data_IF_173085633785
#
_entry.id   IF_173085633785
#
_cell.length_a   1.000
_cell.length_b   1.000
_cell.length_c   1.000
_cell.angle_alpha   90.00
_cell.angle_beta   90.00
_cell.angle_gamma   90.00
#
_symmetry.space_group_name_H-M   'P 1'
#
loop_
_entity.id
_entity.type
_entity.pdbx_description
1 polymer ?
#
# COMPACT_ATOMS: atom_id res chain seq x y z
N UNK A 1 6.73 -15.15 2.00
CA UNK A 1 6.78 -14.77 0.41
C UNK A 1 7.95 -15.62 -0.33
N UNK A 2 8.81 -15.06 -0.40
CA UNK A 2 9.95 -16.11 -1.60
C UNK A 2 9.74 -17.52 -1.50
N UNK A 3 9.37 -17.98 0.55
CA UNK A 3 9.54 -19.62 0.54
C UNK A 3 8.17 -20.07 0.12
N UNK A 4 7.48 -19.76 0.36
CA UNK A 4 5.70 -19.77 -0.09
C UNK A 4 5.23 -20.00 -1.46
N UNK A 5 5.86 -19.09 -1.99
CA UNK A 5 5.81 -19.05 -3.56
C UNK A 5 6.79 -20.16 -4.37
N UNK A 6 8.07 -20.19 -4.04
CA UNK A 6 8.88 -21.26 -4.38
C UNK A 6 8.52 -22.84 -3.92
N UNK A 7 7.91 -22.86 -2.80
CA UNK A 7 7.86 -24.18 -2.04
C UNK A 7 9.33 -24.56 -1.48
N UNK A 8 10.21 -23.89 -1.51
CA UNK A 8 11.67 -23.91 -1.02
C UNK A 8 12.42 -23.20 0.05
N UNK A 9 12.85 -23.85 1.14
CA UNK A 9 13.51 -23.19 2.44
C UNK A 9 14.62 -21.70 2.02
N UNK A 10 14.55 -20.83 1.20
CA UNK A 10 15.69 -19.91 0.47
C UNK A 10 15.89 -19.21 1.68
N UNK A 11 14.79 -18.58 2.74
CA UNK A 11 15.64 -18.18 3.63
C UNK A 11 16.46 -18.30 4.93
N UNK A 12 16.09 -20.10 4.98
CA UNK A 12 16.86 -21.09 5.86
C UNK A 12 18.19 -20.95 4.82
N UNK A 13 18.23 -21.52 3.85
CA UNK A 13 19.61 -21.54 2.98
C UNK A 13 20.53 -20.52 2.63
N UNK A 14 19.72 -19.11 2.97
CA UNK A 14 20.44 -18.20 2.75
C UNK A 14 20.61 -16.89 4.03
N UNK A 15 20.53 -17.77 4.82
CA UNK A 15 20.47 -16.13 6.36
C UNK A 15 21.82 -15.73 6.49
N UNK A 16 23.17 -16.68 6.20
CA UNK A 16 24.14 -15.95 6.06
C UNK A 16 24.78 -15.60 4.94
N UNK A 17 23.99 -15.07 4.40
CA UNK A 17 24.67 -14.37 2.53
C UNK A 17 24.48 -13.35 3.19
N UNK A 18 25.47 -11.79 2.39
CA UNK A 18 25.77 -10.90 1.44
C UNK A 18 24.47 -10.26 1.43
N UNK A 19 24.12 -8.78 1.67
CA UNK A 19 22.93 -8.19 0.59
C UNK A 19 23.34 -8.22 -0.78
N UNK A 20 24.19 -8.35 -1.07
CA UNK A 20 24.52 -8.54 -2.53
C UNK A 20 24.15 -9.97 -3.39
N UNK A 21 24.39 -10.69 -2.61
CA UNK A 21 24.02 -12.51 -2.81
C UNK A 21 22.58 -12.37 -2.78
N UNK A 22 22.02 -11.65 -2.09
CA UNK A 22 20.11 -11.66 -1.79
C UNK A 22 19.75 -11.00 -3.00
N UNK A 23 20.31 -9.75 -3.46
CA UNK A 23 19.88 -9.24 -4.46
C UNK A 23 20.48 -9.79 -5.65
N UNK A 24 21.59 -10.43 -5.65
CA UNK A 24 21.76 -11.62 -6.81
C UNK A 24 20.49 -12.99 -7.03
N UNK A 25 19.89 -13.49 -6.05
CA UNK A 25 19.51 -14.51 -5.90
C UNK A 25 17.93 -14.17 -6.25
N UNK A 26 17.35 -12.83 -5.73
CA UNK A 26 15.75 -12.31 -6.05
C UNK A 26 15.82 -12.12 -7.04
N UNK A 27 16.88 -11.28 -8.20
CA UNK A 27 16.87 -10.92 -9.51
C UNK A 27 16.78 -11.89 -10.36
N UNK A 28 17.24 -13.24 -9.98
CA UNK A 28 17.42 -14.51 -10.79
C UNK A 28 15.77 -15.00 -10.53
N UNK A 29 15.27 -15.36 -9.47
CA UNK A 29 14.59 -15.60 -9.05
C UNK A 29 13.28 -14.78 -10.24
N UNK A 30 13.31 -13.77 -9.92
CA UNK A 30 12.00 -12.50 -10.33
C UNK A 30 12.27 -13.20 -11.63
N UNK A 31 13.47 -13.01 -12.95
CA UNK A 31 13.48 -12.95 -14.11
C UNK A 31 13.41 -14.80 -14.51
N UNK A 32 13.72 -15.25 -13.68
CA UNK A 32 13.37 -16.90 -13.93
C UNK A 32 11.75 -17.14 -13.94
N UNK A 33 10.79 -16.40 -13.12
CA UNK A 33 9.29 -16.48 -13.24
C UNK A 33 8.52 -15.34 -13.56
N UNK A 34 9.83 -14.58 -14.63
CA UNK A 34 8.50 -13.94 -15.57
C UNK A 34 8.07 -12.75 -14.76
N UNK A 35 8.22 -12.29 -13.63
CA UNK A 35 8.01 -11.69 -12.65
C UNK A 35 7.55 -9.74 -13.75
N UNK A 36 6.84 -9.45 -13.83
CA UNK A 36 6.71 -8.21 -14.41
C UNK A 36 6.82 -6.93 -13.69
N UNK A 37 6.21 -7.23 -12.27
CA UNK A 37 6.22 -6.20 -11.33
C UNK A 37 6.71 -6.78 -9.66
N UNK A 38 7.19 -5.99 -9.04
CA UNK A 38 7.73 -5.73 -7.70
C UNK A 38 6.57 -5.03 -7.31
N UNK A 39 5.72 -4.85 -5.90
CA UNK A 39 5.24 -4.42 -5.14
C UNK A 39 5.58 -4.39 -3.40
N UNK A 40 6.33 -3.31 -3.38
CA UNK A 40 6.69 -3.08 -1.78
C UNK A 40 5.91 -2.63 -0.66
N UNK A 41 4.57 -2.90 -0.25
CA UNK A 41 3.35 -2.68 1.16
C UNK A 41 4.64 -1.97 2.16
N UNK A 42 3.28 -1.23 2.81
CA UNK A 42 4.38 -0.24 3.77
C UNK A 42 5.66 0.01 4.01
N UNK A 43 5.75 0.86 2.77
CA UNK A 43 7.50 1.55 2.38
C UNK A 43 7.98 2.08 3.59
N UNK A 44 7.05 2.99 4.38
CA UNK A 44 7.21 3.97 5.35
C UNK A 44 8.30 2.86 6.21
N UNK A 45 8.03 1.95 6.80
CA UNK A 45 8.66 0.96 7.49
C UNK A 45 10.34 0.70 7.08
N UNK A 46 10.95 1.23 6.16
CA UNK A 46 12.27 1.11 5.27
C UNK A 46 12.78 2.40 6.32
N UNK A 47 12.38 3.50 6.67
CA UNK A 47 12.60 4.15 7.87
C UNK A 47 11.73 4.14 9.29
N UNK A 48 12.81 3.63 10.15
CA UNK A 48 12.87 3.92 11.56
C UNK A 48 12.01 5.07 11.81
N UNK A 49 11.13 5.51 12.32
CA UNK A 49 10.84 7.11 12.70
C UNK A 49 11.41 7.73 13.56
N UNK A 50 12.59 8.22 13.02
CA UNK A 50 13.19 9.07 14.01
C UNK A 50 12.11 10.44 13.65
N UNK A 51 11.93 11.52 14.68
CA UNK A 51 11.60 12.29 14.53
C UNK A 51 12.55 13.58 14.24
N UNK A 52 13.72 13.06 14.35
CA UNK A 52 15.15 14.22 13.91
C UNK A 52 15.13 14.86 12.65
N UNK A 53 15.31 15.89 12.51
CA UNK A 53 15.31 16.41 10.74
C UNK A 53 16.53 15.52 10.19
N UNK A 54 17.36 14.98 10.29
CA UNK A 54 18.80 14.13 9.73
C UNK A 54 18.37 12.86 9.77
N UNK A 55 18.67 11.75 8.75
CA UNK A 55 18.13 10.48 8.90
C UNK A 55 19.70 9.66 9.60
N UNK A 56 19.05 8.91 10.37
CA UNK A 56 19.74 7.91 11.47
C UNK A 56 20.34 7.01 10.09
N UNK A 57 21.86 6.40 10.79
CA UNK A 57 22.85 5.52 9.90
C UNK A 57 21.83 4.39 9.39
N UNK A 58 20.59 3.52 10.18
CA UNK A 58 20.13 2.42 9.39
C UNK A 58 19.08 3.18 8.51
N UNK A 59 18.53 4.34 8.55
CA UNK A 59 17.40 4.89 8.02
C UNK A 59 18.43 5.30 6.27
N UNK A 60 19.42 5.59 6.25
CA UNK A 60 20.35 5.93 5.36
C UNK A 60 20.99 4.66 4.59
N UNK A 61 21.48 3.56 5.51
CA UNK A 61 21.49 2.24 4.96
C UNK A 61 20.20 1.73 4.54
N UNK A 62 19.25 1.43 4.77
CA UNK A 62 17.44 1.21 4.17
C UNK A 62 17.48 1.68 2.78
N UNK A 63 17.73 3.29 2.68
CA UNK A 63 17.15 4.18 1.32
C UNK A 63 18.28 3.15 0.39
N UNK A 64 19.23 3.43 1.24
CA UNK A 64 20.63 2.81 -0.08
C UNK A 64 20.46 1.28 -0.36
N UNK A 65 19.87 0.42 0.37
CA UNK A 65 19.32 -0.72 -0.05
C UNK A 65 18.14 -0.42 -1.26
N UNK A 66 17.50 0.02 -0.81
CA UNK A 66 16.67 0.41 -1.62
C UNK A 66 17.13 1.10 -3.38
N UNK A 67 18.24 1.63 -3.20
CA UNK A 67 18.47 2.32 -4.41
C UNK A 67 19.38 0.83 -5.47
N UNK A 68 19.86 0.68 -4.52
CA UNK A 68 21.03 -0.90 -5.14
C UNK A 68 19.86 -1.69 -5.93
N UNK A 69 18.36 -2.03 -4.99
CA UNK A 69 17.55 -2.77 -5.22
C UNK A 69 17.15 -2.51 -6.85
N UNK A 70 16.39 -1.36 -6.63
CA UNK A 70 15.66 -0.30 -8.01
C UNK A 70 17.22 -0.73 -9.63
N UNK A 71 18.75 -0.41 -9.39
CA UNK A 71 19.74 -0.32 -9.86
C UNK A 71 19.66 -1.84 -10.56
N UNK A 72 19.44 -3.03 -9.59
CA UNK A 72 20.00 -4.22 -9.97
C UNK A 72 19.35 -5.28 -10.16
N UNK A 73 17.76 -5.21 -9.93
CA UNK A 73 16.68 -5.94 -9.57
C UNK A 73 16.80 -6.00 -11.45
N UNK A 74 16.03 -5.18 -12.41
CA UNK A 74 16.08 -5.19 -13.69
C UNK A 74 14.30 -5.60 -13.61
N UNK A 75 13.61 -5.42 -12.60
CA UNK A 75 12.05 -5.75 -12.86
C UNK A 75 11.70 -4.48 -12.40
N UNK A 76 10.03 -3.72 -12.40
CA UNK A 76 10.13 -2.70 -11.90
C UNK A 76 9.39 -2.66 -10.91
N UNK A 77 9.92 -1.75 -9.79
CA UNK A 77 9.71 -1.99 -7.87
C UNK A 77 8.60 -0.59 -8.23
N UNK A 78 7.19 -0.84 -7.53
CA UNK A 78 6.34 0.11 -7.00
C UNK A 78 6.19 0.01 -5.18
N UNK A 79 6.22 1.13 -5.00
CA UNK A 79 6.72 1.32 -3.17
C UNK A 79 5.36 2.07 -3.15
N UNK A 80 4.30 0.92 -2.10
CA UNK A 80 3.05 1.86 -1.35
C UNK A 80 3.06 1.86 0.00
N UNK A 81 3.00 2.83 0.28
CA UNK A 81 3.02 3.30 2.10
C UNK A 81 2.28 4.56 2.21
N UNK A 82 2.38 4.91 3.29
CA UNK A 82 1.71 6.43 3.81
C UNK A 82 2.37 7.31 3.50
N UNK A 83 2.20 8.78 4.14
CA UNK A 83 2.87 10.15 3.64
C UNK A 83 4.32 10.17 4.29
N UNK A 84 4.13 9.34 5.24
CA UNK A 84 6.36 9.17 5.83
C UNK A 84 6.70 9.21 4.48
N UNK A 85 6.15 7.91 4.12
CA UNK A 85 7.09 7.58 2.77
C UNK A 85 7.79 8.29 1.79
N UNK A 86 6.88 8.82 1.34
CA UNK A 86 6.93 10.44 0.69
C UNK A 86 7.98 11.55 1.29
N UNK A 87 8.03 11.71 2.44
CA UNK A 87 8.80 12.39 3.15
C UNK A 87 10.01 12.14 3.37
N UNK A 88 10.41 10.57 3.25
CA UNK A 88 11.56 10.13 3.17
C UNK A 88 12.32 9.94 2.16
N UNK A 89 11.60 9.59 0.82
CA UNK A 89 12.29 10.32 -0.19
C UNK A 89 12.72 11.42 -0.74
N UNK A 90 11.65 12.80 -0.17
CA UNK A 90 11.90 13.98 -0.09
C UNK A 90 13.33 14.61 0.24
N UNK A 91 13.68 13.93 0.98
CA UNK A 91 14.84 14.32 1.79
C UNK A 91 15.86 14.01 1.30
N UNK A 92 16.18 12.55 0.34
CA UNK A 92 17.22 12.44 -0.51
C UNK A 92 17.06 12.36 -1.86
N UNK A 93 17.49 13.51 -2.19
CA UNK A 93 16.60 14.32 -3.87
C UNK A 93 17.28 13.01 -4.68
N UNK A 94 18.72 12.52 -4.39
CA UNK A 94 19.31 11.46 -5.70
C UNK A 94 18.07 10.16 -5.86
N UNK A 95 17.77 9.74 -4.98
CA UNK A 95 16.78 8.46 -4.86
C UNK A 95 14.98 9.16 -5.24
N UNK A 96 15.11 10.30 -4.69
CA UNK A 96 13.74 10.99 -4.65
C UNK A 96 13.29 11.26 -6.19
N UNK A 97 14.53 11.47 -7.20
CA UNK A 97 14.11 11.53 -8.40
C UNK A 97 14.24 10.35 -9.06
N UNK A 98 14.94 9.49 -8.53
CA UNK A 98 14.21 7.86 -8.78
C UNK A 98 13.09 7.13 -9.29
N UNK A 99 12.69 7.26 -7.63
CA UNK A 99 11.19 6.56 -7.05
C UNK A 99 10.51 7.33 -7.92
N UNK A 100 10.35 8.90 -7.97
CA UNK A 100 9.54 9.56 -8.70
C UNK A 100 9.62 9.49 -10.09
N UNK A 101 10.21 9.60 -10.94
CA UNK A 101 10.86 9.66 -11.81
C UNK A 101 9.52 9.09 -13.18
N UNK A 102 9.01 7.87 -12.92
CA UNK A 102 7.91 7.61 -13.61
C UNK A 102 6.40 7.51 -13.10
N UNK A 103 6.12 8.44 -12.05
CA UNK A 103 5.19 8.91 -11.53
C UNK A 103 4.91 8.39 -10.18
N UNK A 104 4.04 9.32 -9.19
CA UNK A 104 3.46 9.26 -7.64
C UNK A 104 1.76 9.07 -7.94
N UNK A 105 1.68 8.38 -7.65
CA UNK A 105 0.21 8.65 -6.90
C UNK A 105 0.08 9.03 -5.60
N UNK A 106 -1.44 10.13 -5.06
CA UNK A 106 -1.43 9.91 -3.98
C UNK A 106 -3.12 9.93 -3.60
N UNK A 107 -3.24 8.66 -3.30
CA UNK A 107 -4.80 8.52 -2.90
C UNK A 107 -5.16 9.75 -1.46
N UNK A 108 -5.73 10.81 -2.48
CA UNK A 108 -6.43 11.17 -0.99
C UNK A 108 -7.96 11.02 -0.50
N UNK A 109 -8.28 11.75 0.12
CA UNK A 109 -10.12 11.49 0.68
C UNK A 109 -10.81 12.09 -0.60
N UNK A 110 -11.56 10.82 -0.32
CA UNK A 110 -12.73 11.75 -2.22
C UNK A 110 -13.56 12.39 -1.54
N UNK A 111 -13.79 13.56 -2.35
CA UNK A 111 -14.44 14.37 -2.33
C UNK A 111 -16.44 13.76 -2.57
N UNK A 112 -16.84 14.60 -2.06
CA UNK A 112 -18.01 14.15 -1.76
C UNK A 112 -19.49 13.78 -3.33
N UNK A 113 -18.39 14.83 -3.93
CA UNK A 113 -19.50 14.93 -5.67
C UNK A 113 -18.68 13.91 -6.71
N UNK A 114 -17.53 13.59 -5.70
CA UNK A 114 -16.54 12.74 -7.16
C UNK A 114 -17.59 11.42 -7.93
N UNK A 115 -17.38 11.21 -8.98
CA UNK A 115 -18.00 9.84 -9.38
C UNK A 115 -17.61 8.69 -8.84
N UNK A 116 -16.15 8.60 -8.46
CA UNK A 116 -15.57 7.63 -8.26
C UNK A 116 -16.46 7.12 -6.56
N UNK A 117 -16.55 7.97 -5.52
CA UNK A 117 -17.70 8.25 -4.14
C UNK A 117 -18.49 7.39 -4.71
N UNK A 118 -19.41 8.38 -5.24
CA UNK A 118 -20.92 8.40 -5.23
C UNK A 118 -21.15 6.64 -6.15
N UNK A 119 -20.03 5.92 -6.97
CA UNK A 119 -20.13 4.59 -7.59
C UNK A 119 -19.67 3.72 -6.61
N UNK A 120 -18.43 4.05 -5.73
CA UNK A 120 -18.40 3.63 -4.87
C UNK A 120 -19.41 3.14 -3.62
N UNK A 121 -19.89 3.81 -2.71
CA UNK A 121 -20.81 3.87 -2.17
C UNK A 121 -21.95 2.99 -2.57
N UNK A 122 -22.59 3.65 -3.66
CA UNK A 122 -23.77 2.61 -4.59
C UNK A 122 -23.42 0.92 -4.62
N UNK A 123 -22.44 0.70 -4.53
CA UNK A 123 -21.97 -0.40 -4.79
C UNK A 123 -21.95 -0.99 -3.39
N UNK A 124 -21.23 -0.32 -2.22
CA UNK A 124 -21.50 -0.58 -0.84
C UNK A 124 -22.88 -0.93 -0.57
N UNK A 125 -23.91 -0.37 -0.99
CA UNK A 125 -25.22 -0.11 -0.67
C UNK A 125 -25.87 -1.31 -1.33
N UNK A 126 -25.81 -1.96 -2.36
CA UNK A 126 -26.61 -2.96 -3.48
C UNK A 126 -25.81 -4.12 -2.59
N UNK A 127 -25.04 -4.52 -2.05
CA UNK A 127 -24.14 -5.36 -1.04
C UNK A 127 -25.02 -5.77 -0.20
N UNK A 128 -26.22 -5.03 0.39
CA UNK A 128 -26.68 -4.97 1.55
C UNK A 128 -27.52 -5.98 1.53
N UNK A 129 -27.70 -7.14 2.60
CA UNK A 129 -27.95 -8.75 2.61
C UNK A 129 -29.41 -8.03 3.91
N UNK A 130 -29.98 -6.92 3.68
CA UNK A 130 -31.13 -6.84 4.75
C UNK A 130 -32.57 -6.89 3.53
N UNK A 131 -33.58 -7.19 4.73
CA UNK A 131 -35.23 -7.75 3.85
C UNK A 131 -35.64 -6.45 3.70
N UNK A 132 -35.21 -5.26 4.06
CA UNK A 132 -35.51 -3.97 3.67
C UNK A 132 -34.39 -2.97 3.67
N UNK A 133 -34.17 -3.00 2.01
CA UNK A 133 -32.99 -2.16 1.56
C UNK A 133 -33.31 -0.69 1.86
N UNK A 134 -32.55 0.05 2.06
CA UNK A 134 -33.02 1.73 1.85
C UNK A 134 -33.10 2.48 0.56
N UNK A 135 -34.09 2.79 0.42
CA UNK A 135 -34.86 3.57 -0.82
C UNK A 135 -33.58 5.03 -0.90
N UNK A 136 -32.75 5.65 -0.10
CA UNK A 136 -32.37 6.65 -0.63
C UNK A 136 -31.12 6.35 -0.50
N UNK A 137 -30.23 6.24 -1.47
CA UNK A 137 -28.97 6.18 -1.55
C UNK A 137 -28.05 7.38 -1.80
N UNK A 138 -28.40 8.45 -2.28
CA UNK A 138 -28.28 10.31 -2.13
C UNK A 138 -27.73 10.42 -0.57
N UNK A 139 -29.22 10.35 0.41
CA UNK A 139 -29.19 10.39 1.45
C UNK A 139 -27.47 9.66 2.01
N UNK A 140 -27.59 8.46 2.09
CA UNK A 140 -26.25 7.55 2.63
C UNK A 140 -25.31 8.50 1.99
N UNK A 141 -25.03 8.14 0.81
CA UNK A 141 -23.84 8.87 0.17
C UNK A 141 -23.39 9.68 1.29
N UNK A 142 -23.99 10.98 1.57
CA UNK A 142 -23.80 12.41 2.43
C UNK A 142 -23.06 11.90 3.62
N UNK A 143 -24.14 11.26 4.54
CA UNK A 143 -24.00 10.41 5.75
C UNK A 143 -22.12 9.84 6.22
N UNK A 144 -22.77 9.00 4.72
CA UNK A 144 -21.16 8.45 4.68
C UNK A 144 -20.43 8.81 4.65
N UNK A 145 -20.28 9.89 3.52
CA UNK A 145 -19.26 10.61 3.70
C UNK A 145 -18.89 11.70 4.81
N UNK A 146 -19.87 11.65 5.37
CA UNK A 146 -19.56 12.85 6.45
C UNK A 146 -19.04 11.75 7.63
N UNK A 147 -19.31 10.82 7.64
CA UNK A 147 -19.00 10.24 9.05
C UNK A 147 -17.21 9.64 8.85
N UNK A 148 -16.92 9.15 7.33
CA UNK A 148 -15.83 8.80 6.98
C UNK A 148 -14.52 9.73 6.63
N UNK A 149 -15.26 10.91 6.59
CA UNK A 149 -14.38 11.97 5.50
C UNK A 149 -13.54 11.55 4.34
N UNK A 150 -14.71 10.84 3.56
CA UNK A 150 -13.86 10.57 2.27
C UNK A 150 -13.15 9.59 2.51
N UNK A 151 -12.87 8.52 3.42
CA UNK A 151 -11.80 7.58 3.09
C UNK A 151 -12.40 6.31 2.84
N UNK A 152 -12.20 5.41 1.43
CA UNK A 152 -13.29 4.68 1.17
C UNK A 152 -13.03 3.24 1.91
N UNK A 153 -11.87 3.15 3.38
CA UNK A 153 -11.69 2.14 3.76
C UNK A 153 -12.43 2.58 5.23
N UNK A 154 -12.66 3.68 5.75
CA UNK A 154 -13.68 4.15 6.78
C UNK A 154 -14.85 3.55 6.89
N UNK A 155 -15.57 3.83 5.17
CA UNK A 155 -16.94 3.90 4.82
C UNK A 155 -17.30 2.38 4.64
N UNK A 156 -16.25 1.27 4.61
CA UNK A 156 -16.39 -0.08 4.55
C UNK A 156 -16.49 -0.45 5.47
N UNK A 157 -15.38 -0.26 6.57
CA UNK A 157 -15.51 -0.53 7.81
C UNK A 157 -17.13 0.10 8.56
N UNK A 158 -17.48 1.18 8.76
CA UNK A 158 -18.88 1.81 8.80
C UNK A 158 -20.02 0.87 9.10
N UNK A 159 -20.00 0.59 6.91
CA UNK A 159 -20.80 -0.11 6.71
C UNK A 159 -21.28 -1.08 6.95
N UNK A 160 -20.11 -1.88 7.05
CA UNK A 160 -19.80 -3.40 7.80
C UNK A 160 -20.43 -3.52 9.07
N UNK A 161 -20.34 -2.74 9.56
CA UNK A 161 -20.70 -2.20 11.15
C UNK A 161 -22.03 -2.10 11.53
N UNK A 162 -22.69 -1.10 10.59
CA UNK A 162 -23.68 -0.98 10.64
C UNK A 162 -24.75 -2.29 10.00
N UNK A 163 -24.36 -2.49 9.42
CA UNK A 163 -24.96 -4.00 8.54
C UNK A 163 -24.93 -4.87 9.87
N UNK A 164 -23.80 -5.57 10.32
CA UNK A 164 -23.71 -6.28 11.49
C UNK A 164 -24.52 -5.96 12.63
N UNK A 165 -24.54 -5.18 13.27
CA UNK A 165 -25.82 -4.79 14.00
C UNK A 165 -27.29 -4.71 13.89
N UNK A 166 -27.71 -4.18 12.92
CA UNK A 166 -28.97 -4.27 12.26
C UNK A 166 -29.06 -5.79 12.05
N UNK A 167 -28.12 -6.80 11.37
CA UNK A 167 -28.32 -8.25 11.39
C UNK A 167 -28.67 -8.70 13.11
N UNK A 168 -27.99 -7.89 13.50
CA UNK A 168 -28.12 -8.86 15.31
C UNK A 168 -29.29 -8.41 15.89
N UNK A 169 -30.32 -7.41 15.60
CA UNK A 169 -31.29 -7.01 16.11
C UNK A 169 -32.41 -7.40 15.74
N UNK A 170 -32.29 -7.95 14.37
CA UNK A 170 -33.00 -8.46 13.46
C UNK A 170 -33.62 -10.56 13.76
#
# INVERSE_FOLDING_TARGET
ALDEVTGKAYTYEHRNRSVNELITIVRKLLIGHSVGLVVVDEAQNLAKSSRNEVLSINEKTSIKFVEELFNRVGVPIMLVGTFATLALFERETTIGRRVTKNGSMLLASCDSNSSFWNRFIRLLCQTQLLKNQSTSVDILCRHIHYLSAGIPAIASSLVRATLAYLTFLA
#
